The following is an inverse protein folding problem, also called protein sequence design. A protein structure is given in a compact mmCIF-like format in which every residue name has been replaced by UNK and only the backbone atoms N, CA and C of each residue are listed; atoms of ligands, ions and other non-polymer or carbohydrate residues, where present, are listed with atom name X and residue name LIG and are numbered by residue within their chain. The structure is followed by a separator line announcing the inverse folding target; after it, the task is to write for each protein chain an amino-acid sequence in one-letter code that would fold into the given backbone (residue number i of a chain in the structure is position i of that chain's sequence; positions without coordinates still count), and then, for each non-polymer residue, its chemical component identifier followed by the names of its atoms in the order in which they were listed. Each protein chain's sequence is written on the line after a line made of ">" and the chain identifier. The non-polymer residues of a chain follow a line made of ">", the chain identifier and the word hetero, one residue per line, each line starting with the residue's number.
data_IF_187101376340
#
_entry.id   IF_187101376340
#
_cell.length_a   1.000
_cell.length_b   1.000
_cell.length_c   1.000
_cell.angle_alpha   90.00
_cell.angle_beta   90.00
_cell.angle_gamma   90.00
#
_symmetry.space_group_name_H-M   'P 1'
#
loop_
_entity.id
_entity.type
_entity.pdbx_description
1 polymer ?
#
# COMPACT_ATOMS: atom_id res chain seq x y z
N UNK A 1 -10.32 -38.68 -11.77
CA UNK A 1 -9.96 -37.88 -10.45
C UNK A 1 -8.75 -37.38 -11.06
N UNK A 2 -9.49 -35.89 -9.91
CA UNK A 2 -8.92 -34.66 -10.05
C UNK A 2 -7.45 -34.45 -9.25
N UNK A 3 -6.59 -34.75 -9.70
CA UNK A 3 -5.18 -34.04 -9.05
C UNK A 3 -5.37 -32.69 -8.33
N UNK A 4 -5.96 -33.07 -7.23
CA UNK A 4 -5.40 -31.62 -5.83
C UNK A 4 -4.05 -31.20 -6.15
N UNK A 5 -3.73 -30.67 -7.53
CA UNK A 5 -2.57 -29.42 -7.40
C UNK A 5 -2.62 -28.74 -6.48
N UNK A 6 -1.50 -29.04 -5.08
CA UNK A 6 -1.55 -28.12 -4.24
C UNK A 6 -0.54 -27.02 -4.76
N UNK A 7 -1.59 -25.82 -5.40
CA UNK A 7 -0.79 -24.73 -6.23
C UNK A 7 0.16 -24.08 -4.56
N UNK A 8 0.78 -24.28 -4.51
CA UNK A 8 1.75 -23.65 -3.86
C UNK A 8 2.07 -22.55 -4.49
N UNK A 9 1.34 -21.38 -3.82
CA UNK A 9 1.40 -19.58 -4.38
C UNK A 9 2.84 -18.88 -3.22
N UNK A 10 3.53 -19.16 -4.57
CA UNK A 10 4.95 -18.42 -4.36
C UNK A 10 4.47 -16.90 -4.64
N UNK A 11 5.31 -16.41 -3.19
CA UNK A 11 5.62 -14.67 -3.24
C UNK A 11 6.75 -14.45 -3.13
N UNK A 12 7.15 -13.35 -4.37
CA UNK A 12 8.19 -12.90 -4.30
C UNK A 12 8.59 -11.25 -4.51
N UNK A 13 9.21 -11.01 -3.70
CA UNK A 13 9.37 -9.31 -3.82
C UNK A 13 10.42 -8.93 -4.75
N UNK A 14 10.43 -8.00 -5.37
CA UNK A 14 11.65 -7.21 -6.17
C UNK A 14 11.48 -5.60 -6.26
N UNK A 15 12.71 -4.96 -5.78
CA UNK A 15 12.92 -4.01 -5.37
C UNK A 15 13.61 -2.42 -6.55
N UNK A 16 13.34 -3.36 -7.63
CA UNK A 16 13.89 -2.30 -9.16
C UNK A 16 12.68 -2.99 -10.14
N UNK A 17 12.48 -2.64 -11.10
CA UNK A 17 12.31 -3.20 -12.31
C UNK A 17 13.11 -4.03 -13.35
N UNK A 18 14.25 -3.57 -12.98
CA UNK A 18 15.72 -4.99 -13.08
C UNK A 18 15.50 -6.09 -12.41
N UNK A 19 15.40 -6.29 -11.17
CA UNK A 19 15.36 -7.48 -10.45
C UNK A 19 13.77 -7.93 -10.65
N UNK A 20 13.01 -7.56 -10.66
CA UNK A 20 11.56 -8.07 -11.48
C UNK A 20 11.55 -8.90 -12.82
N UNK A 21 12.45 -8.29 -13.32
CA UNK A 21 12.43 -8.91 -14.56
C UNK A 21 13.11 -10.24 -14.72
N UNK A 22 14.05 -9.88 -13.89
CA UNK A 22 15.05 -10.94 -13.91
C UNK A 22 14.56 -12.19 -12.78
N UNK A 23 13.51 -12.02 -12.09
CA UNK A 23 12.41 -12.99 -11.48
C UNK A 23 11.65 -13.12 -12.16
N UNK A 24 11.47 -13.27 -13.16
CA UNK A 24 10.44 -13.44 -14.09
C UNK A 24 10.53 -14.40 -14.85
N UNK A 25 12.51 -14.12 -15.04
CA UNK A 25 13.13 -14.99 -16.11
C UNK A 25 13.53 -16.39 -15.32
N UNK A 26 13.27 -16.62 -14.00
CA UNK A 26 13.43 -17.47 -13.52
C UNK A 26 12.69 -18.66 -13.26
N UNK A 27 10.81 -17.80 -14.10
CA UNK A 27 9.96 -18.66 -13.17
C UNK A 27 9.60 -19.62 -14.68
N UNK A 28 8.83 -20.72 -14.31
CA UNK A 28 8.87 -21.98 -15.37
C UNK A 28 7.64 -21.22 -16.28
N UNK A 29 7.23 -22.00 -17.64
CA UNK A 29 6.84 -20.91 -18.63
C UNK A 29 4.99 -21.10 -18.44
N UNK A 30 5.27 -22.30 -17.90
CA UNK A 30 3.38 -23.23 -17.48
C UNK A 30 3.10 -22.19 -16.14
N UNK A 31 4.09 -21.48 -15.30
CA UNK A 31 3.07 -21.04 -14.46
C UNK A 31 2.47 -19.57 -14.65
N UNK A 32 0.93 -19.31 -14.39
CA UNK A 32 0.72 -18.43 -14.22
C UNK A 32 1.33 -17.34 -13.79
N UNK A 33 1.24 -16.12 -13.49
CA UNK A 33 2.06 -15.54 -12.70
C UNK A 33 1.23 -13.56 -12.89
N UNK A 34 1.03 -13.05 -11.77
CA UNK A 34 0.95 -11.32 -11.77
C UNK A 34 1.83 -10.88 -10.84
N UNK A 35 2.21 -9.45 -11.58
CA UNK A 35 3.12 -8.97 -10.94
C UNK A 35 1.79 -7.13 -10.61
N UNK A 36 2.31 -6.91 -9.20
CA UNK A 36 1.65 -5.63 -8.82
C UNK A 36 2.96 -5.02 -8.18
N UNK A 37 2.76 -3.45 -8.23
CA UNK A 37 3.51 -2.64 -8.02
C UNK A 37 2.68 -2.08 -6.42
N UNK A 38 3.35 -1.99 -5.26
CA UNK A 38 3.53 -1.81 -4.21
C UNK A 38 4.20 -0.30 -3.65
N UNK A 39 3.44 0.98 -4.18
CA UNK A 39 4.04 2.20 -3.95
C UNK A 39 4.28 2.98 -2.28
N UNK A 40 3.60 1.93 -1.45
CA UNK A 40 3.98 2.20 0.13
C UNK A 40 5.05 1.64 0.16
N UNK A 41 5.40 0.34 -0.27
CA UNK A 41 6.52 -0.37 0.13
C UNK A 41 7.92 -0.05 -0.93
N UNK A 42 7.71 0.60 -2.13
CA UNK A 42 8.40 0.97 -3.15
C UNK A 42 8.62 -0.30 -3.91
N UNK A 43 8.55 -1.46 -4.06
CA UNK A 43 8.21 -2.76 -4.50
C UNK A 43 7.33 -3.12 -5.73
N UNK A 44 7.95 -4.35 -6.28
CA UNK A 44 7.29 -5.59 -7.32
C UNK A 44 6.93 -6.39 -6.29
N UNK A 45 5.35 -7.00 -6.18
CA UNK A 45 5.05 -8.26 -5.65
C UNK A 45 4.66 -8.75 -6.80
N UNK A 46 5.23 -10.40 -7.08
CA UNK A 46 5.03 -11.26 -7.82
C UNK A 46 4.15 -12.63 -7.36
N UNK A 47 3.09 -12.82 -7.94
CA UNK A 47 2.59 -13.69 -7.54
C UNK A 47 2.50 -15.14 -8.93
N UNK A 48 2.97 -16.04 -8.34
CA UNK A 48 2.82 -17.11 -8.88
C UNK A 48 1.70 -18.63 -8.49
N UNK A 49 0.85 -18.49 -9.54
CA UNK A 49 -0.60 -19.50 -9.14
C UNK A 49 -1.85 -18.63 -8.97
N UNK A 50 -2.70 -18.98 -8.46
CA UNK A 50 -4.39 -18.52 -8.20
C UNK A 50 -3.53 -17.53 -7.39
N UNK A 51 -4.48 -16.06 -7.88
CA UNK A 51 -4.40 -15.34 -5.69
C UNK A 51 -5.34 -15.61 -5.34
N UNK A 52 -5.72 -15.42 -4.10
CA UNK A 52 -6.67 -15.80 -3.36
C UNK A 52 -8.04 -14.87 -4.04
N UNK A 53 -9.34 -15.77 -3.53
CA UNK A 53 -10.46 -15.04 -4.31
C UNK A 53 -10.89 -13.49 -4.00
N UNK A 54 -10.07 -13.26 -2.22
CA UNK A 54 -10.74 -11.81 -2.25
C UNK A 54 -9.54 -10.96 -2.44
N UNK A 55 -8.25 -10.74 -2.84
CA UNK A 55 -6.80 -10.66 -2.56
C UNK A 55 -7.03 -8.95 -3.07
N UNK A 56 -8.00 -8.44 -3.98
CA UNK A 56 -8.23 -7.14 -4.52
C UNK A 56 -9.19 -6.43 -3.42
N UNK A 57 -9.97 -7.20 -2.97
CA UNK A 57 -10.80 -6.56 -1.81
C UNK A 57 -10.38 -6.37 -0.62
N UNK A 58 -9.27 -7.38 -0.23
CA UNK A 58 -8.69 -7.11 0.73
C UNK A 58 -7.67 -5.90 1.03
N UNK A 59 -7.58 -5.50 -0.42
CA UNK A 59 -6.25 -4.48 -0.39
C UNK A 59 -7.01 -3.78 -0.62
N UNK A 60 -8.12 -3.49 -1.21
CA UNK A 60 -9.13 -2.21 -1.55
C UNK A 60 -9.08 -1.96 0.13
N UNK A 61 -10.04 -2.75 0.88
CA UNK A 61 -10.37 -2.56 2.38
C UNK A 61 -9.63 -1.40 3.15
N UNK A 62 -7.78 -2.29 3.10
CA UNK A 62 -6.69 -1.69 3.56
C UNK A 62 -6.66 -0.59 3.27
N UNK A 63 -6.51 -0.20 2.25
CA UNK A 63 -6.77 1.56 1.63
C UNK A 63 -7.55 2.24 2.27
N UNK A 64 -8.61 1.79 2.03
CA UNK A 64 -9.84 2.44 2.57
C UNK A 64 -9.50 2.95 4.11
N UNK A 65 -9.14 1.61 4.99
CA UNK A 65 -8.57 1.70 6.16
C UNK A 65 -7.56 3.01 6.79
N UNK A 66 -6.78 3.06 5.46
CA UNK A 66 -5.44 3.87 5.73
C UNK A 66 -5.83 4.92 5.50
N UNK A 67 -6.67 5.76 4.60
CA UNK A 67 -7.29 6.91 4.13
C UNK A 67 -8.02 7.40 5.54
N UNK A 68 -9.04 6.78 5.85
CA UNK A 68 -9.81 7.24 6.98
C UNK A 68 -8.87 7.52 8.24
N UNK A 69 -7.89 7.02 8.42
CA UNK A 69 -6.81 7.40 9.31
C UNK A 69 -6.71 8.86 8.88
N UNK A 70 -5.83 8.51 7.86
CA UNK A 70 -4.93 9.65 7.40
C UNK A 70 -5.84 11.00 7.86
N UNK A 71 -7.30 11.33 7.14
CA UNK A 71 -8.11 12.17 7.11
C UNK A 71 -8.13 12.80 8.74
N UNK A 72 -8.59 11.45 9.68
CA UNK A 72 -8.58 11.94 11.43
C UNK A 72 -7.30 12.84 11.68
N UNK A 73 -6.22 12.13 10.94
CA UNK A 73 -4.69 12.77 11.65
C UNK A 73 -5.04 14.11 10.48
N UNK A 74 -5.22 14.44 9.69
CA UNK A 74 -5.04 15.85 9.09
C UNK A 74 -6.30 16.62 10.23
N UNK A 75 -7.39 16.60 10.13
CA UNK A 75 -8.24 17.35 11.12
C UNK A 75 -7.79 17.23 12.18
N UNK A 76 -7.00 16.82 13.00
CA UNK A 76 -6.71 17.04 14.20
C UNK A 76 -5.32 18.01 14.43
N UNK A 77 -4.69 18.19 12.99
CA UNK A 77 -3.63 18.29 12.73
C UNK A 77 -4.28 20.27 12.80
N UNK A 78 -4.94 20.55 11.74
CA UNK A 78 -5.83 21.42 11.14
C UNK A 78 -6.59 22.19 12.63
N UNK A 79 -7.36 21.35 13.50
CA UNK A 79 -7.61 21.99 14.52
C UNK A 79 -6.29 22.87 15.61
N UNK A 80 -5.20 22.07 15.81
CA UNK A 80 -4.35 22.20 16.56
C UNK A 80 -3.49 23.68 16.01
N UNK A 81 -3.47 23.61 14.46
CA UNK A 81 -2.88 24.85 13.55
C UNK A 81 -3.80 26.16 14.41
N UNK A 82 -5.50 25.95 13.72
CA UNK A 82 -6.68 26.69 14.58
C UNK A 82 -6.44 27.22 15.78
N UNK A 83 -6.26 26.61 17.32
CA UNK A 83 -5.69 26.82 18.14
C UNK A 83 -4.53 27.73 18.26
N UNK A 84 -3.03 27.18 17.30
CA UNK A 84 -1.97 28.33 17.37
C UNK A 84 -2.54 29.31 17.31
N UNK A 85 -3.34 29.69 15.66
CA UNK A 85 -3.36 30.81 15.00
C UNK A 85 -4.00 31.85 15.72
N UNK A 86 -5.02 31.08 16.80
CA UNK A 86 -5.84 32.12 17.39
C UNK A 86 -5.64 32.40 18.60
N UNK A 87 -4.41 31.76 19.48
CA UNK A 87 -3.84 32.29 20.66
C UNK A 87 -2.53 33.23 20.10
N UNK A 88 -2.17 32.86 19.04
CA UNK A 88 -1.31 34.34 18.20
C UNK A 88 -1.92 35.67 18.09
N UNK A 89 -3.19 35.37 17.50
CA UNK A 89 -3.78 37.05 17.15
C UNK A 89 -3.99 37.61 18.51
N UNK A 90 -4.45 36.94 19.71
CA UNK A 90 -4.34 37.23 20.94
C UNK A 90 -3.27 38.25 21.72
N UNK A 91 -1.89 37.56 21.51
CA UNK A 91 -0.71 37.88 22.00
C UNK A 91 -0.27 39.14 21.27
N UNK A 92 -0.98 39.67 20.41
CA UNK A 92 -0.27 40.86 19.51
C UNK A 92 0.08 42.26 20.27
N UNK A 93 0.43 42.78 20.66
CA UNK A 93 1.18 43.91 22.01
C UNK A 93 -0.27 44.99 20.98
N UNK A 94 -0.96 45.62 21.73
CA UNK A 94 -1.93 46.84 21.56
C UNK A 94 -0.65 48.37 21.35
N UNK A 95 -0.38 48.45 20.24
CA UNK A 95 0.50 49.56 19.96
C UNK A 95 -0.24 50.61 21.06
N UNK A 96 0.94 50.96 21.43
CA UNK A 96 0.26 52.01 22.16
C UNK A 96 1.31 53.59 21.37
#
# INVERSE_FOLDING_TARGET
>A
MYTKAKIETEHKIAKSQKEMLDKLLELDPEDCFAVTYDSFQDEYKIWCGNHPYGFYENEIARRDDEIIKLRKEVNRQNEIIDCFLETSKENKPKKS
#
